data_IF_006325065146
#
_entry.id   IF_006325065146
#
_cell.length_a   1.000
_cell.length_b   1.000
_cell.length_c   1.000
_cell.angle_alpha   90.00
_cell.angle_beta   90.00
_cell.angle_gamma   90.00
#
_symmetry.space_group_name_H-M   'P 1'
#
loop_
_entity.id
_entity.type
_entity.pdbx_description
1 polymer ?
#
# COMPACT_ATOMS: atom_id res chain seq x y z
N UNK A 1 7.42 12.21 -9.83
CA UNK A 1 6.75 12.96 -8.51
C UNK A 1 5.80 11.39 -7.86
N UNK A 2 5.40 10.89 -6.44
CA UNK A 2 4.96 10.41 -5.84
C UNK A 2 3.84 10.83 -5.44
N UNK A 3 2.41 10.04 -5.44
CA UNK A 3 1.08 10.64 -5.09
C UNK A 3 0.96 9.26 -3.94
N UNK A 4 -0.02 9.75 -2.95
CA UNK A 4 -0.40 8.29 -1.84
C UNK A 4 -1.51 8.66 -1.72
N UNK A 5 -2.79 7.86 -1.75
CA UNK A 5 -3.99 7.86 -1.48
C UNK A 5 -4.52 6.32 -0.41
N UNK A 6 -4.97 7.09 0.52
CA UNK A 6 -5.42 6.59 1.48
C UNK A 6 -7.04 6.45 1.66
N UNK A 7 -6.96 5.48 1.40
CA UNK A 7 -8.64 4.73 1.20
C UNK A 7 -9.43 4.65 2.12
N UNK A 8 -9.26 4.24 3.54
CA UNK A 8 -9.79 4.11 4.56
C UNK A 8 -9.29 5.00 5.48
N UNK A 9 -10.54 5.75 6.76
CA UNK A 9 -10.01 5.32 8.04
C UNK A 9 -8.90 4.82 8.61
N UNK A 10 -9.03 3.88 8.36
CA UNK A 10 -8.04 2.69 9.25
C UNK A 10 -8.30 2.66 10.99
N UNK A 11 -9.34 3.13 11.19
CA UNK A 11 -9.24 2.90 12.74
C UNK A 11 -10.86 2.82 13.08
N UNK A 12 -12.09 3.11 12.39
CA UNK A 12 -13.62 2.78 12.39
C UNK A 12 -13.78 1.71 12.77
N UNK A 13 -13.00 0.57 12.48
CA UNK A 13 -13.23 -1.11 13.33
C UNK A 13 -12.74 -1.64 14.70
N UNK A 14 -11.35 -0.63 14.86
CA UNK A 14 -10.89 -0.99 15.89
C UNK A 14 -11.08 -0.47 17.29
N UNK A 15 -10.90 1.30 16.64
CA UNK A 15 -11.29 2.26 17.46
C UNK A 15 -12.31 2.98 17.53
N UNK A 16 -13.33 2.72 18.53
CA UNK A 16 -14.44 4.12 18.04
C UNK A 16 -13.99 5.24 18.77
N UNK A 17 -12.45 5.40 18.60
CA UNK A 17 -12.01 6.87 18.99
C UNK A 17 -11.47 8.15 17.52
N UNK A 18 -12.51 8.59 17.35
CA UNK A 18 -12.32 10.22 16.39
C UNK A 18 -10.69 10.63 16.53
N UNK A 19 -10.08 10.41 17.90
CA UNK A 19 -8.73 11.15 17.99
C UNK A 19 -7.68 10.56 17.55
N UNK A 20 -8.09 8.99 17.17
CA UNK A 20 -7.11 7.76 16.47
C UNK A 20 -7.23 8.25 14.94
N UNK A 21 -8.35 8.58 14.56
CA UNK A 21 -8.00 9.32 12.89
C UNK A 21 -7.17 9.77 12.76
N UNK A 22 -7.13 11.19 13.39
CA UNK A 22 -6.14 12.33 13.93
C UNK A 22 -4.18 11.62 13.90
N UNK A 23 -4.65 11.00 14.87
CA UNK A 23 -3.29 10.43 15.04
C UNK A 23 -2.68 9.75 14.00
N UNK A 24 -3.70 8.69 13.43
CA UNK A 24 -3.06 8.06 12.29
C UNK A 24 -2.93 9.44 11.03
N UNK A 25 -3.19 10.36 10.71
CA UNK A 25 -3.24 10.86 9.95
C UNK A 25 -1.85 11.78 9.86
N UNK A 26 -1.87 12.37 10.82
CA UNK A 26 -0.62 13.05 11.72
C UNK A 26 0.74 12.15 11.10
N UNK A 27 0.86 11.05 11.56
CA UNK A 27 1.53 9.93 11.15
C UNK A 27 2.11 9.57 10.03
N UNK A 28 0.57 9.94 9.36
CA UNK A 28 1.25 9.42 7.45
C UNK A 28 1.50 10.68 7.13
N UNK A 29 1.14 11.94 7.16
CA UNK A 29 1.77 13.26 6.61
C UNK A 29 3.12 13.27 7.23
N UNK A 30 3.45 12.92 8.53
CA UNK A 30 4.98 13.25 8.99
C UNK A 30 5.80 12.45 8.20
N UNK A 31 5.30 10.90 7.89
CA UNK A 31 6.06 9.41 7.00
C UNK A 31 6.39 10.30 5.52
N UNK A 32 5.14 10.89 5.05
CA UNK A 32 5.27 11.41 3.54
C UNK A 32 6.44 12.47 3.25
N UNK A 33 6.52 13.57 4.30
CA UNK A 33 7.50 13.95 4.13
C UNK A 33 8.32 13.52 4.26
N UNK A 34 8.99 13.13 5.23
CA UNK A 34 10.23 12.12 5.09
C UNK A 34 10.46 11.17 4.11
N UNK A 35 9.43 10.49 3.32
CA UNK A 35 9.97 9.71 2.48
C UNK A 35 9.87 10.77 1.15
N UNK A 36 9.42 11.97 0.69
CA UNK A 36 9.40 12.88 -0.31
C UNK A 36 8.50 12.35 -1.07
N UNK A 37 7.08 11.94 -0.77
CA UNK A 37 5.75 12.05 -1.26
C UNK A 37 5.36 13.37 -1.42
N UNK A 38 5.09 13.62 -2.61
CA UNK A 38 4.12 14.93 -3.10
C UNK A 38 3.09 15.37 -3.10
N UNK A 39 2.51 14.62 -2.84
CA UNK A 39 0.75 14.85 -2.39
C UNK A 39 0.25 13.24 -1.90
N UNK A 40 -0.52 13.80 -0.34
CA UNK A 40 -1.53 13.27 0.27
C UNK A 40 -2.71 13.03 -0.14
N UNK A 41 -3.68 12.34 -0.44
CA UNK A 41 -4.91 12.28 -0.90
C UNK A 41 -5.65 11.46 0.38
N UNK A 42 -6.88 11.63 1.00
CA UNK A 42 -7.52 10.82 2.17
C UNK A 42 -8.86 10.57 1.38
N UNK A 43 -9.20 9.68 1.66
CA UNK A 43 -10.78 9.05 0.49
C UNK A 43 -11.82 9.36 2.05
N UNK A 44 -11.30 8.65 3.13
CA UNK A 44 -11.95 8.51 4.30
C UNK A 44 -13.43 7.47 4.57
N UNK A 45 -12.97 6.42 3.54
CA UNK A 45 -14.43 5.29 3.79
C UNK A 45 -13.81 4.93 5.22
N UNK A 46 -14.75 4.49 5.62
CA UNK A 46 -14.65 3.32 7.35
C UNK A 46 -13.92 1.99 6.64
N UNK A 47 -12.95 2.05 8.00
CA UNK A 47 -12.48 0.72 7.97
C UNK A 47 -13.37 -0.42 7.68
N UNK A 48 -12.80 -1.57 7.62
CA UNK A 48 -13.53 -2.75 6.95
C UNK A 48 -14.77 -2.52 6.40
N UNK A 49 -14.41 -1.55 5.30
CA UNK A 49 -15.48 -1.46 4.48
C UNK A 49 -16.23 -2.15 3.16
N UNK A 50 -16.21 -3.53 3.49
CA UNK A 50 -15.93 -4.63 2.27
C UNK A 50 -17.52 -5.16 2.90
N UNK A 51 -18.83 -5.59 2.19
CA UNK A 51 -20.15 -5.40 2.08
C UNK A 51 -20.89 -4.24 2.89
N UNK A 52 -20.03 -3.03 2.89
CA UNK A 52 -20.79 -1.96 3.63
C UNK A 52 -21.16 -0.89 2.65
N UNK A 53 -19.61 -0.87 1.73
CA UNK A 53 -20.07 -0.08 0.58
C UNK A 53 -20.29 -0.48 -0.99
N UNK A 54 -20.62 0.70 -1.58
CA UNK A 54 -20.55 0.04 -2.92
C UNK A 54 -19.13 -0.01 -3.47
N UNK A 55 -18.02 -1.33 -3.87
CA UNK A 55 -17.40 -1.02 -5.09
C UNK A 55 -17.42 0.09 -6.21
N UNK A 56 -18.88 -0.21 -6.46
CA UNK A 56 -18.58 0.97 -7.56
C UNK A 56 -18.05 2.63 -6.71
N UNK A 57 -18.59 3.26 -6.24
CA UNK A 57 -18.25 4.15 -4.97
C UNK A 57 -16.84 4.14 -5.14
N UNK A 58 -16.10 3.41 -4.35
CA UNK A 58 -14.46 3.09 -4.66
C UNK A 58 -13.93 3.39 -6.19
N UNK A 59 -14.68 2.39 -7.18
CA UNK A 59 -14.21 2.46 -8.28
C UNK A 59 -14.31 4.20 -9.03
N UNK A 60 -15.29 4.71 -8.62
CA UNK A 60 -15.17 5.87 -9.17
C UNK A 60 -14.49 7.41 -8.53
N UNK A 61 -13.71 7.25 -7.48
CA UNK A 61 -13.24 7.99 -6.76
C UNK A 61 -11.80 7.61 -7.37
N UNK A 62 -11.29 6.11 -7.54
CA UNK A 62 -9.88 5.96 -7.45
C UNK A 62 -9.82 6.03 -9.21
N UNK A 63 -10.86 6.27 -10.18
CA UNK A 63 -11.18 6.58 -11.84
C UNK A 63 -11.11 8.10 -11.66
N UNK A 64 -11.31 8.88 -10.59
CA UNK A 64 -11.19 10.25 -10.51
C UNK A 64 -9.82 10.86 -10.43
N UNK A 65 -9.14 10.28 -9.16
CA UNK A 65 -7.87 10.32 -8.74
C UNK A 65 -6.78 9.69 -10.31
N UNK A 66 -7.07 8.83 -11.09
CA UNK A 66 -6.11 8.62 -11.99
C UNK A 66 -6.28 9.49 -12.93
N UNK A 67 -7.27 9.95 -13.21
CA UNK A 67 -7.80 11.11 -14.28
C UNK A 67 -7.14 12.26 -13.84
N UNK A 68 -6.94 12.91 -12.40
CA UNK A 68 -6.57 14.30 -12.30
C UNK A 68 -4.99 13.88 -12.26
N UNK A 69 -4.50 12.56 -12.00
CA UNK A 69 -2.68 12.81 -11.31
C UNK A 69 -2.22 12.15 -12.42
N UNK A 70 -2.88 11.40 -13.29
CA UNK A 70 -2.19 10.64 -14.49
C UNK A 70 -0.99 9.87 -14.52
N UNK A 71 -1.01 9.05 -13.83
CA UNK A 71 -0.02 8.29 -13.06
C UNK A 71 0.55 7.46 -14.46
N UNK A 72 1.79 7.21 -14.54
CA UNK A 72 2.59 6.24 -15.40
C UNK A 72 2.83 4.66 -14.66
N UNK A 73 2.55 4.93 -13.14
CA UNK A 73 2.82 3.35 -12.64
C UNK A 73 2.27 3.75 -11.70
N UNK A 74 1.36 2.93 -10.94
CA UNK A 74 0.17 2.60 -10.10
C UNK A 74 0.82 1.00 -8.80
N UNK A 75 0.72 1.49 -7.73
CA UNK A 75 0.75 0.31 -6.65
C UNK A 75 -0.19 0.45 -5.79
N UNK A 76 -0.74 -1.27 -5.97
CA UNK A 76 -1.97 -1.59 -5.48
C UNK A 76 -1.51 -2.52 -4.11
N UNK A 77 -2.89 -2.50 -2.97
CA UNK A 77 -3.42 -3.82 -2.33
C UNK A 77 -2.39 -5.10 -2.99
N UNK A 78 -2.37 -6.52 -2.34
CA UNK A 78 -2.01 -7.43 -2.39
C UNK A 78 -3.67 -8.44 -2.56
N UNK A 79 -3.62 -8.97 -4.10
CA UNK A 79 -5.32 -9.97 -4.33
C UNK A 79 -5.63 -11.34 -3.10
N UNK A 80 -4.60 -11.38 -3.19
CA UNK A 80 -4.51 -12.50 -1.69
C UNK A 80 -4.22 -12.12 0.00
N UNK A 81 -4.53 -11.10 -0.30
CA UNK A 81 -4.25 -10.97 1.55
C UNK A 81 -5.60 -11.60 2.28
N UNK A 82 -5.46 -11.67 3.15
CA UNK A 82 -6.60 -12.25 4.55
C UNK A 82 -7.62 -10.89 4.49
N UNK A 83 -6.89 -9.20 4.62
CA UNK A 83 -7.75 -8.51 4.86
C UNK A 83 -8.90 -8.29 3.63
N UNK A 84 -10.09 -8.02 3.87
CA UNK A 84 -10.81 -8.18 2.70
C UNK A 84 -10.84 -6.78 1.95
N UNK A 85 -10.70 -6.06 2.78
CA UNK A 85 -10.82 -4.61 1.83
C UNK A 85 -9.53 -4.11 1.24
N UNK A 86 -8.30 -4.95 1.62
CA UNK A 86 -7.35 -4.96 0.51
C UNK A 86 -7.67 -6.06 -0.53
N UNK A 87 -8.03 -6.70 -0.60
CA UNK A 87 -8.82 -7.36 -1.57
C UNK A 87 -9.80 -6.50 -2.79
N UNK A 88 -11.02 -5.87 -2.08
CA UNK A 88 -11.62 -4.96 -2.48
C UNK A 88 -10.61 -3.60 -3.20
N UNK A 89 -9.86 -3.27 -2.93
CA UNK A 89 -9.06 -2.10 -3.51
C UNK A 89 -7.98 -2.30 -4.49
N UNK A 90 -7.99 -3.77 -4.08
CA UNK A 90 -7.14 -4.36 -5.61
C UNK A 90 -7.84 -4.50 -6.36
N UNK A 91 -9.57 -5.22 -6.63
CA UNK A 91 -10.23 -4.86 -7.57
C UNK A 91 -10.87 -4.06 -8.18
N UNK A 92 -10.65 -3.08 -7.28
CA UNK A 92 -11.13 -1.56 -7.51
C UNK A 92 -10.34 -0.82 -8.42
N UNK A 93 -8.87 -0.95 -8.34
CA UNK A 93 -7.73 -0.78 -8.43
C UNK A 93 -7.38 -1.14 -10.15
N UNK A 94 -7.90 -2.57 -9.95
CA UNK A 94 -8.11 -2.75 -12.04
C UNK A 94 -8.68 -2.60 -12.47
N UNK A 95 -10.13 -2.11 -12.31
CA UNK A 95 -11.30 -1.43 -12.40
C UNK A 95 -10.70 0.31 -13.01
N UNK A 96 -10.69 0.95 -11.96
CA UNK A 96 -9.73 2.45 -12.47
C UNK A 96 -8.56 2.24 -13.33
N UNK A 97 -7.74 1.26 -13.02
CA UNK A 97 -6.66 1.56 -14.07
C UNK A 97 -6.83 0.72 -15.45
N UNK A 98 -8.63 0.46 -16.09
CA UNK A 98 -8.17 -0.09 -17.39
C UNK A 98 -7.32 0.50 -18.01
N UNK A 99 -6.96 -0.06 -19.08
CA UNK A 99 -6.33 0.70 -20.61
C UNK A 99 -6.88 1.13 -21.83
N UNK A 100 -8.18 1.40 -21.52
CA UNK A 100 -8.75 2.28 -22.32
C UNK A 100 -8.86 3.74 -22.11
N UNK A 101 -8.88 4.18 -20.75
CA UNK A 101 -9.41 5.34 -20.15
C UNK A 101 -8.99 6.16 -19.79
N UNK A 102 -7.37 5.65 -19.50
CA UNK A 102 -6.15 6.42 -18.55
C UNK A 102 -4.64 6.26 -18.92
N UNK A 103 -3.67 6.67 -18.59
CA UNK A 103 -2.40 6.74 -18.70
C UNK A 103 -1.60 5.55 -18.26
N UNK A 104 -1.98 4.61 -17.17
CA UNK A 104 -1.38 3.88 -16.42
C UNK A 104 -0.66 2.92 -17.29
N UNK A 105 0.51 2.96 -17.59
CA UNK A 105 1.38 1.94 -18.40
C UNK A 105 1.92 0.80 -17.26
N UNK A 106 1.98 0.49 -15.84
CA UNK A 106 2.33 -0.36 -15.24
C UNK A 106 1.66 -0.54 -14.20
N UNK A 107 1.10 -1.62 -13.53
CA UNK A 107 0.12 -1.91 -12.24
C UNK A 107 0.90 -2.90 -11.71
N UNK A 108 1.41 -2.65 -9.84
CA UNK A 108 2.18 -3.16 -9.62
C UNK A 108 1.62 -3.63 -8.27
N UNK A 109 1.15 -4.91 -7.66
CA UNK A 109 1.23 -4.91 -6.12
C UNK A 109 2.40 -4.84 -5.06
N UNK A 110 1.91 -4.65 -4.17
CA UNK A 110 2.86 -4.64 -3.37
C UNK A 110 3.11 -5.76 -2.29
N UNK A 111 4.21 -6.46 -1.63
CA UNK A 111 3.68 -7.37 -0.50
C UNK A 111 3.73 -6.30 1.07
N UNK A 112 2.56 -7.45 1.60
CA UNK A 112 2.62 -7.01 2.94
C UNK A 112 3.03 -8.42 3.63
N UNK A 113 3.79 -7.85 5.04
CA UNK A 113 4.39 -8.99 5.87
C UNK A 113 2.93 -9.12 6.86
N UNK A 114 2.71 -10.91 6.56
CA UNK A 114 1.69 -11.49 7.71
C UNK A 114 1.25 -12.58 6.55
N UNK A 115 -0.11 -12.89 7.47
CA UNK A 115 -0.89 -13.83 7.29
C UNK A 115 -1.21 -14.02 5.91
N UNK A 116 -1.77 -14.63 4.77
CA UNK A 116 -2.44 -14.36 3.43
C UNK A 116 -3.24 -16.10 3.30
N UNK A 117 -3.86 -15.64 2.31
CA UNK A 117 -4.71 -16.50 1.53
C UNK A 117 -3.98 -17.79 0.40
N UNK A 118 -3.09 -16.89 0.04
CA UNK A 118 -1.78 -17.65 -0.42
C UNK A 118 -0.68 -17.20 -1.04
N UNK A 119 0.61 -18.00 -1.11
CA UNK A 119 1.93 -17.42 -0.89
C UNK A 119 1.95 -15.67 -1.93
N UNK A 120 2.66 -15.02 -1.92
CA UNK A 120 2.90 -13.70 -2.20
C UNK A 120 3.84 -14.12 -3.69
N UNK A 121 3.27 -13.84 -5.25
CA UNK A 121 3.94 -14.15 -5.78
C UNK A 121 5.40 -12.87 -6.31
N UNK A 122 6.14 -13.67 -5.86
CA UNK A 122 7.17 -12.04 -6.18
C UNK A 122 7.79 -11.81 -7.57
N UNK A 123 7.96 -10.81 -8.56
CA UNK A 123 8.11 -11.06 -10.10
C UNK A 123 8.92 -9.48 -10.10
N UNK A 124 8.56 -8.67 -9.64
CA UNK A 124 9.62 -7.55 -9.62
C UNK A 124 10.40 -7.17 -8.14
N UNK A 125 11.60 -6.79 -8.25
CA UNK A 125 12.25 -6.88 -6.90
C UNK A 125 12.87 -5.22 -6.98
N UNK A 126 13.09 -4.81 -6.04
CA UNK A 126 13.72 -3.52 -5.91
C UNK A 126 14.63 -3.22 -4.90
N UNK A 127 15.52 -2.94 -5.44
CA UNK A 127 16.87 -2.87 -4.43
C UNK A 127 16.74 -1.62 -3.56
N UNK A 128 16.52 -1.57 -2.55
CA UNK A 128 16.04 -0.50 -0.83
C UNK A 128 17.59 -0.51 0.10
N UNK A 129 18.50 -1.01 -0.42
CA UNK A 129 19.58 -0.61 0.71
C UNK A 129 19.86 0.24 1.17
N UNK A 130 19.94 1.49 0.57
CA UNK A 130 20.46 2.39 0.48
C UNK A 130 19.11 3.41 1.27
N UNK A 131 18.15 3.26 1.18
CA UNK A 131 16.49 3.72 1.11
C UNK A 131 16.22 2.97 2.54
N UNK A 132 16.18 1.92 2.77
CA UNK A 132 15.58 1.17 4.13
C UNK A 132 15.77 1.72 4.97
N UNK A 133 16.84 2.38 5.65
CA UNK A 133 16.31 3.15 6.94
C UNK A 133 15.74 4.35 6.81
N UNK A 134 15.54 4.67 5.71
CA UNK A 134 14.14 5.97 5.49
C UNK A 134 12.75 5.21 5.69
N UNK A 135 12.43 3.91 5.26
CA UNK A 135 11.25 2.82 5.18
C UNK A 135 11.26 2.93 7.28
N UNK A 136 12.48 2.37 7.48
CA UNK A 136 12.08 2.09 8.79
C UNK A 136 11.69 3.38 10.03
N UNK A 137 12.92 4.45 9.55
CA UNK A 137 12.27 5.86 10.90
C UNK A 137 10.52 6.26 10.00
N UNK A 138 10.29 6.04 8.34
CA UNK A 138 8.85 6.46 8.04
C UNK A 138 7.67 5.36 8.71
N UNK A 139 8.19 4.12 9.25
CA UNK A 139 7.12 3.04 10.11
C UNK A 139 7.57 3.53 11.02
N UNK A 140 8.19 4.27 12.04
CA UNK A 140 8.24 4.50 13.55
C UNK A 140 7.28 5.49 13.55
N UNK A 141 7.21 6.07 12.83
CA UNK A 141 6.14 7.63 13.28
C UNK A 141 4.83 6.74 13.15
N UNK A 142 4.55 5.57 12.75
CA UNK A 142 2.92 4.99 12.95
C UNK A 142 2.97 4.38 14.57
N UNK A 143 3.18 5.26 15.84
CA UNK A 143 3.66 4.19 17.11
C UNK A 143 2.65 3.41 17.68
N UNK A 144 1.56 3.96 17.14
CA UNK A 144 0.27 2.78 17.55
C UNK A 144 0.62 1.70 16.68
N UNK A 145 0.63 1.40 15.46
CA UNK A 145 0.85 0.34 14.73
C UNK A 145 2.08 -0.50 14.98
N UNK A 146 3.30 0.21 15.59
CA UNK A 146 4.29 -0.77 15.98
C UNK A 146 4.00 -1.62 17.25
N UNK A 147 4.52 -2.89 16.82
CA UNK A 147 4.15 -4.27 17.74
C UNK A 147 5.30 -5.00 18.15
N UNK A 148 5.14 -6.03 19.05
CA UNK A 148 6.84 -6.70 19.31
C UNK A 148 6.80 -7.75 18.28
N UNK A 149 7.99 -8.34 17.75
CA UNK A 149 8.37 -9.61 17.20
C UNK A 149 7.78 -10.26 18.13
N UNK A 150 7.18 -12.29 17.05
CA UNK A 150 6.82 -12.10 16.06
C UNK A 150 5.52 -11.33 15.46
N UNK A 151 4.83 -10.44 15.78
CA UNK A 151 4.05 -10.25 15.35
C UNK A 151 4.37 -9.28 13.79
N UNK A 152 3.33 -9.45 12.41
CA UNK A 152 4.34 -9.13 11.20
C UNK A 152 4.31 -7.18 11.20
N UNK A 153 3.68 -6.72 12.01
CA UNK A 153 3.87 -4.83 12.05
C UNK A 153 4.89 -4.87 13.06
N UNK A 154 5.71 -6.26 13.32
CA UNK A 154 7.34 -5.63 14.25
C UNK A 154 8.37 -5.11 13.21
N UNK A 155 9.42 -4.06 13.82
CA UNK A 155 10.88 -3.79 13.07
C UNK A 155 11.71 -4.84 12.61
N UNK A 156 11.66 -5.95 13.41
CA UNK A 156 12.36 -7.43 12.85
C UNK A 156 11.69 -7.82 11.74
N UNK A 157 10.62 -8.36 11.65
CA UNK A 157 9.62 -9.20 10.63
C UNK A 157 10.19 -8.08 9.29
N UNK A 158 9.98 -7.18 9.18
CA UNK A 158 9.95 -5.96 8.44
C UNK A 158 11.43 -6.16 7.94
N UNK A 159 12.40 -6.11 8.60
CA UNK A 159 13.56 -6.54 8.22
C UNK A 159 14.10 -7.62 7.78
N UNK A 160 13.64 -9.05 8.37
CA UNK A 160 13.53 -10.22 7.84
C UNK A 160 12.83 -10.30 6.45
N UNK A 161 11.71 -9.68 5.84
CA UNK A 161 11.12 -9.81 4.74
C UNK A 161 11.94 -9.16 3.69
N UNK A 162 12.36 -8.01 4.12
CA UNK A 162 13.76 -7.18 2.73
C UNK A 162 14.71 -8.16 2.69
N UNK A 163 15.13 -8.87 3.70
CA UNK A 163 16.69 -9.93 3.56
C UNK A 163 16.13 -10.99 3.02
N UNK A 164 14.82 -11.34 3.05
CA UNK A 164 14.63 -12.80 2.46
C UNK A 164 14.31 -12.38 0.85
N UNK A 165 13.78 -11.28 0.24
CA UNK A 165 13.45 -11.06 -0.77
C UNK A 165 14.81 -10.53 -1.58
N UNK A 166 15.65 -9.76 -0.57
CA UNK A 166 16.99 -9.48 -0.81
C UNK A 166 18.24 -11.11 -1.92
N UNK A 167 17.62 -12.29 -0.93
CA UNK A 167 18.45 -13.25 -1.12
C UNK A 167 17.98 -14.45 -2.51
N UNK A 168 16.74 -13.70 -2.38
CA UNK A 168 15.55 -14.07 -3.70
C UNK A 168 16.38 -13.73 -5.04
N UNK A 169 16.38 -12.08 -4.76
CA UNK A 169 17.02 -11.41 -6.22
C UNK A 169 18.65 -11.02 -5.87
N UNK A 170 19.86 -11.49 -5.01
CA UNK A 170 20.77 -11.56 -5.23
C UNK A 170 21.72 -10.24 -4.98
N UNK A 171 20.25 -9.54 -4.11
CA UNK A 171 20.65 -8.29 -3.15
C UNK A 171 20.69 -8.58 -1.71
N UNK A 172 21.07 -7.62 -0.83
CA UNK A 172 21.44 -7.76 0.48
C UNK A 172 19.56 -7.03 0.98
N UNK A 173 18.77 -6.58 0.31
CA UNK A 173 17.56 -5.71 0.87
C UNK A 173 17.06 -5.70 -0.25
N UNK A 174 15.75 -6.39 -0.56
CA UNK A 174 14.75 -5.85 -1.69
C UNK A 174 13.50 -5.71 -0.89
N UNK A 175 12.44 -4.99 -1.56
CA UNK A 175 11.14 -5.05 -1.27
C UNK A 175 10.40 -5.77 -3.04
N UNK A 176 9.55 -6.38 -2.43
CA UNK A 176 9.23 -7.25 -3.91
C UNK A 176 7.53 -6.63 -4.49
N UNK A 177 7.42 -6.81 -5.52
CA UNK A 177 6.30 -6.47 -5.85
C UNK A 177 6.17 -7.93 -6.95
N UNK A 178 4.72 -7.90 -7.49
CA UNK A 178 3.49 -8.60 -8.09
C UNK A 178 3.67 -7.75 -9.29
N UNK A 179 4.17 -8.33 -11.04
CA UNK A 179 3.73 -7.40 -11.92
C UNK A 179 2.55 -7.91 -12.42
N UNK A 180 1.42 -7.12 -12.21
CA UNK A 180 -0.31 -7.06 -12.66
C UNK A 180 -0.01 -6.59 -14.65
N UNK A 181 0.20 -5.86 -14.91
CA UNK A 181 0.36 -5.36 -16.20
C UNK A 181 1.72 -3.92 -16.54
N UNK A 182 2.42 -4.75 -17.55
CA UNK A 182 2.77 -3.26 -18.06
C UNK A 182 2.77 -3.72 -19.42
N UNK A 183 2.68 -2.04 -20.04
CA UNK A 183 2.40 -2.07 -21.19
C UNK A 183 3.44 -1.09 -21.94
N UNK A 184 4.17 -1.67 -22.87
CA UNK A 184 5.37 -1.65 -23.19
C UNK A 184 5.11 -0.62 -24.93
N UNK A 185 5.19 0.49 -25.03
CA UNK A 185 5.15 0.88 -26.16
C UNK A 185 6.15 0.68 -27.24
#
# INVERSE_FOLDING_TARGET
>A
KIFLCIITDGTTAQYDDKKMIKVRRDACMKSSKLLGISKVKFLDFPDMMAGRISQLEINKELERIIEDYKPDVVYTTPSHDLHEDHRLIFDSTLVATRPYSNSVKQLLSYELPGPVKQPFCSTVYENVEKEFSYKLKAFKMYKSEIMNFPHPRSIKAIESLAMLRGTESGLKKAEAFQLIRNIID
#
